data_IF_477769428761
#
_entry.id   IF_477769428761
#
_cell.length_a   1.000
_cell.length_b   1.000
_cell.length_c   1.000
_cell.angle_alpha   90.00
_cell.angle_beta   90.00
_cell.angle_gamma   90.00
#
_symmetry.space_group_name_H-M   'P 1'
#
loop_
_entity.id
_entity.type
_entity.pdbx_description
1 polymer ?
#
# COMPACT_ATOMS: atom_id res chain seq x y z
N UNK A 1 -78.18 -16.32 18.08
CA UNK A 1 -76.18 -16.59 17.42
C UNK A 1 -75.76 -15.92 18.50
N UNK A 2 -75.50 -16.20 19.58
CA UNK A 2 -74.97 -14.79 20.42
C UNK A 2 -73.32 -14.16 20.38
N UNK A 3 -72.65 -13.22 19.92
CA UNK A 3 -71.37 -12.90 19.79
C UNK A 3 -71.26 -12.25 21.02
N UNK A 4 -70.21 -12.83 22.09
CA UNK A 4 -69.69 -12.49 23.33
C UNK A 4 -68.74 -11.73 22.71
N UNK A 5 -68.53 -10.37 22.63
CA UNK A 5 -67.46 -9.25 22.70
C UNK A 5 -66.69 -9.69 23.53
N UNK A 6 -65.60 -9.94 23.26
CA UNK A 6 -64.05 -9.94 24.11
C UNK A 6 -63.57 -8.46 24.81
N UNK A 7 -63.57 -8.86 26.29
CA UNK A 7 -63.62 -7.58 26.67
C UNK A 7 -62.20 -7.09 26.57
N UNK A 8 -61.56 -5.84 26.12
CA UNK A 8 -60.51 -5.34 26.07
C UNK A 8 -59.79 -4.86 26.95
N UNK A 9 -58.59 -5.88 27.61
CA UNK A 9 -57.67 -5.43 28.74
C UNK A 9 -56.50 -4.45 28.25
N UNK A 10 -56.58 -3.39 29.38
CA UNK A 10 -55.32 -2.23 29.02
C UNK A 10 -54.08 -2.55 29.66
N UNK A 11 -53.84 -4.19 30.22
CA UNK A 11 -53.19 -4.69 30.66
C UNK A 11 -51.73 -4.83 30.01
N UNK A 12 -51.25 -4.38 29.84
CA UNK A 12 -49.51 -4.53 29.43
C UNK A 12 -49.36 -5.68 29.46
N UNK A 13 -48.60 -7.32 27.73
CA UNK A 13 -48.74 -8.02 27.56
C UNK A 13 -47.61 -8.49 29.13
N UNK A 14 -47.12 -9.89 29.47
CA UNK A 14 -46.99 -10.47 30.95
C UNK A 14 -45.36 -10.94 29.93
N UNK A 15 -44.55 -10.63 29.43
CA UNK A 15 -43.30 -11.34 28.61
C UNK A 15 -42.48 -10.86 28.95
N UNK A 16 -41.63 -11.45 28.97
CA UNK A 16 -40.14 -11.16 29.53
C UNK A 16 -39.04 -10.27 29.10
N UNK A 17 -39.51 -9.16 27.60
CA UNK A 17 -39.08 -8.59 27.26
C UNK A 17 -39.82 -6.93 27.22
N UNK A 18 -41.63 -7.28 27.45
CA UNK A 18 -41.90 -5.81 27.72
C UNK A 18 -41.89 -5.85 29.14
N UNK A 19 -41.75 -6.51 30.14
CA UNK A 19 -41.47 -6.37 31.57
C UNK A 19 -39.94 -6.52 31.79
N UNK A 20 -39.37 -6.72 30.70
CA UNK A 20 -37.66 -6.18 31.11
C UNK A 20 -36.75 -7.27 31.98
N UNK A 21 -37.57 -8.69 32.04
CA UNK A 21 -36.92 -9.18 32.85
C UNK A 21 -36.16 -11.07 31.72
N UNK A 22 -35.53 -9.78 30.48
CA UNK A 22 -34.40 -10.54 30.08
C UNK A 22 -33.75 -11.16 31.07
N UNK A 23 -33.46 -12.58 30.05
CA UNK A 23 -31.78 -12.84 30.60
C UNK A 23 -30.73 -12.18 30.37
N UNK A 24 -30.07 -11.80 31.49
CA UNK A 24 -28.87 -10.56 31.48
C UNK A 24 -27.60 -11.20 32.18
N UNK A 25 -26.56 -11.22 31.93
CA UNK A 25 -25.16 -11.36 32.79
C UNK A 25 -25.01 -9.48 33.01
N UNK A 26 -24.55 -9.25 34.58
CA UNK A 26 -24.45 -8.68 34.92
C UNK A 26 -22.56 -8.76 35.24
N UNK A 27 -21.67 -8.59 34.81
CA UNK A 27 -20.54 -8.28 35.16
C UNK A 27 -20.04 -7.61 36.57
N UNK A 28 -19.86 -8.33 37.90
CA UNK A 28 -19.65 -6.89 38.47
C UNK A 28 -17.89 -7.45 38.95
N UNK A 29 -17.46 -6.45 38.75
CA UNK A 29 -15.67 -6.11 38.66
C UNK A 29 -15.08 -6.34 40.05
N UNK A 30 -14.78 -7.75 40.28
CA UNK A 30 -14.31 -7.68 41.67
C UNK A 30 -13.12 -7.52 41.93
N UNK A 31 -11.99 -7.29 42.55
CA UNK A 31 -10.79 -7.37 42.43
C UNK A 31 -10.05 -8.57 41.96
N UNK A 32 -10.03 -9.78 42.53
CA UNK A 32 -10.05 -10.73 41.81
C UNK A 32 -10.06 -10.91 40.56
N UNK A 33 -10.76 -11.22 40.14
CA UNK A 33 -11.08 -11.14 38.73
C UNK A 33 -10.21 -9.85 37.70
N UNK A 34 -10.56 -8.38 38.25
CA UNK A 34 -10.04 -7.74 38.07
C UNK A 34 -7.96 -8.04 37.32
N UNK A 35 -7.57 -8.26 38.44
CA UNK A 35 -5.99 -8.51 39.01
C UNK A 35 -5.65 -9.72 38.01
N UNK A 36 -6.16 -11.07 38.39
CA UNK A 36 -7.08 -12.11 37.20
C UNK A 36 -6.58 -11.33 35.98
N UNK A 37 -7.49 -10.95 35.04
CA UNK A 37 -7.32 -10.74 33.96
C UNK A 37 -6.02 -9.54 33.55
N UNK A 38 -5.85 -8.63 34.37
CA UNK A 38 -4.48 -7.95 33.82
C UNK A 38 -3.24 -8.63 33.73
N UNK A 39 -3.15 -9.39 35.00
CA UNK A 39 -2.02 -10.39 34.69
C UNK A 39 -2.38 -11.53 33.51
N UNK A 40 -3.12 -12.22 32.81
CA UNK A 40 -3.30 -12.90 31.92
C UNK A 40 -2.99 -11.87 31.13
N UNK A 41 -3.22 -10.99 30.50
CA UNK A 41 -3.44 -10.33 29.12
C UNK A 41 -2.03 -10.22 29.44
N UNK A 42 -1.54 -9.08 30.40
CA UNK A 42 0.33 -9.12 30.43
C UNK A 42 1.12 -10.27 30.16
N UNK A 43 0.77 -11.53 30.34
CA UNK A 43 1.39 -12.74 30.31
C UNK A 43 1.35 -13.09 28.44
N UNK A 44 0.14 -13.08 28.02
CA UNK A 44 -0.14 -13.24 26.46
C UNK A 44 0.71 -12.12 26.33
N UNK A 45 0.23 -10.71 26.06
CA UNK A 45 0.92 -9.82 25.30
C UNK A 45 2.44 -9.81 24.98
N UNK A 46 2.89 -10.03 26.57
CA UNK A 46 4.77 -10.04 26.21
C UNK A 46 5.21 -10.87 25.58
N UNK A 47 5.04 -12.29 25.72
CA UNK A 47 5.38 -13.27 24.69
C UNK A 47 5.39 -12.99 23.14
N UNK A 48 3.92 -12.74 22.87
CA UNK A 48 3.38 -12.35 21.40
C UNK A 48 4.65 -10.84 21.01
N UNK A 49 4.55 -9.81 21.64
CA UNK A 49 5.46 -9.06 21.52
C UNK A 49 6.31 -9.43 21.36
N UNK A 50 7.21 -9.78 22.05
CA UNK A 50 8.82 -10.08 21.74
C UNK A 50 8.96 -10.93 20.43
N UNK A 51 8.21 -12.37 20.23
CA UNK A 51 7.91 -12.82 19.19
C UNK A 51 8.12 -11.73 17.92
N UNK A 52 7.16 -11.18 17.52
CA UNK A 52 6.55 -9.97 16.40
C UNK A 52 8.03 -9.24 16.42
N UNK A 53 8.52 -8.81 17.59
CA UNK A 53 9.74 -8.10 17.69
C UNK A 53 11.31 -8.91 16.90
N UNK A 54 11.21 -9.79 17.31
CA UNK A 54 12.19 -10.93 16.65
C UNK A 54 11.93 -10.89 15.37
N UNK A 55 10.95 -11.41 14.72
CA UNK A 55 10.35 -11.54 13.66
C UNK A 55 10.77 -10.53 12.34
N UNK A 56 10.40 -9.14 13.56
CA UNK A 56 10.41 -7.80 12.43
C UNK A 56 12.48 -7.81 12.74
N UNK A 57 13.71 -7.69 13.39
CA UNK A 57 14.46 -7.84 13.13
C UNK A 57 15.31 -8.86 12.23
N UNK A 58 14.57 -9.77 11.37
CA UNK A 58 15.12 -11.04 10.71
C UNK A 58 15.06 -10.24 9.05
N UNK A 59 14.15 -9.02 9.14
CA UNK A 59 13.65 -8.65 7.90
C UNK A 59 15.00 -7.05 7.59
N UNK A 60 15.84 -7.44 6.43
CA UNK A 60 16.41 -7.31 6.28
C UNK A 60 16.11 -5.75 4.59
N UNK A 61 16.36 -4.45 5.32
CA UNK A 61 16.01 -3.35 4.53
C UNK A 61 16.73 -2.58 4.16
N UNK A 62 17.19 -2.39 2.80
CA UNK A 62 18.29 -0.48 2.31
C UNK A 62 17.12 -0.14 1.49
N UNK A 63 17.75 1.12 1.77
CA UNK A 63 17.08 2.25 1.16
C UNK A 63 18.47 2.85 0.08
N UNK A 64 17.85 3.67 -0.83
CA UNK A 64 19.13 4.24 -1.50
C UNK A 64 18.03 5.76 -2.56
N UNK A 65 18.60 6.80 -1.95
CA UNK A 65 17.92 8.05 -2.60
C UNK A 65 18.19 8.31 -4.10
N UNK A 66 17.49 8.61 -5.01
CA UNK A 66 18.06 9.37 -5.78
C UNK A 66 17.41 10.41 -6.27
N UNK A 67 17.27 11.42 -6.05
CA UNK A 67 16.31 12.63 -6.01
C UNK A 67 16.75 13.68 -7.27
N UNK A 68 18.31 13.51 -7.79
CA UNK A 68 18.69 14.60 -8.69
C UNK A 68 19.80 15.09 -8.28
N UNK A 69 20.02 15.37 -6.52
CA UNK A 69 20.70 15.94 -5.86
C UNK A 69 21.88 15.23 -5.80
N UNK A 70 21.68 13.55 -5.51
CA UNK A 70 22.30 12.79 -4.49
C UNK A 70 22.73 11.80 -5.65
N UNK A 71 22.84 12.22 -6.73
CA UNK A 71 23.20 11.22 -8.28
C UNK A 71 24.60 11.38 -8.51
N UNK A 72 25.71 10.17 -8.14
CA UNK A 72 27.01 10.18 -7.98
C UNK A 72 27.14 10.18 -9.59
N UNK A 73 27.58 11.32 -10.44
CA UNK A 73 27.81 10.98 -11.90
C UNK A 73 28.94 11.06 -12.41
N UNK A 74 28.62 10.26 -13.79
CA UNK A 74 29.22 11.27 -14.57
C UNK A 74 27.92 11.91 -16.16
N UNK A 75 27.00 12.31 -16.24
CA UNK A 75 26.39 13.00 -17.30
C UNK A 75 25.31 13.85 -17.05
N UNK A 76 25.43 15.40 -16.57
CA UNK A 76 24.75 16.30 -16.96
C UNK A 76 23.69 16.14 -17.76
N UNK A 77 23.71 15.22 -19.19
CA UNK A 77 22.94 15.58 -20.29
C UNK A 77 21.41 15.10 -20.14
N UNK A 78 21.33 13.51 -19.13
CA UNK A 78 20.15 13.05 -19.68
C UNK A 78 19.06 13.03 -18.22
N UNK A 79 19.69 12.79 -17.03
CA UNK A 79 19.24 12.78 -16.16
C UNK A 79 18.89 11.55 -15.38
N UNK A 80 20.13 10.50 -15.62
CA UNK A 80 20.18 9.20 -15.66
C UNK A 80 20.98 8.85 -14.29
N UNK A 81 20.99 8.15 -13.65
CA UNK A 81 22.26 7.42 -12.68
C UNK A 81 22.09 6.01 -12.22
N UNK A 82 23.46 5.34 -12.62
CA UNK A 82 23.56 4.11 -12.04
C UNK A 82 23.64 3.71 -10.51
N UNK A 83 22.89 3.20 -10.05
CA UNK A 83 22.77 2.81 -8.64
C UNK A 83 23.21 1.32 -8.49
N UNK A 84 24.12 1.46 -7.97
CA UNK A 84 25.00 0.34 -7.27
C UNK A 84 24.55 0.20 -5.39
N UNK A 85 23.82 -1.58 -5.28
CA UNK A 85 23.53 -2.02 -3.87
C UNK A 85 24.23 -2.77 -3.83
N UNK A 86 25.46 -2.82 -2.93
CA UNK A 86 26.19 -4.06 -2.04
C UNK A 86 25.28 -4.13 -1.33
N UNK A 87 24.76 -5.55 -1.18
CA UNK A 87 24.02 -6.14 -0.10
C UNK A 87 24.89 -6.64 0.99
N UNK A 88 24.45 -6.36 2.34
CA UNK A 88 25.42 -6.12 3.28
C UNK A 88 24.64 -7.14 4.31
N UNK A 89 23.86 -8.19 3.84
CA UNK A 89 23.01 -9.05 4.81
C UNK A 89 22.63 -10.00 3.91
N UNK A 90 22.16 -11.67 4.16
CA UNK A 90 21.90 -12.24 3.07
C UNK A 90 20.12 -11.76 3.18
N UNK A 91 19.43 -11.89 2.02
CA UNK A 91 18.20 -11.63 1.58
C UNK A 91 17.42 -13.12 1.16
N UNK A 92 17.25 -13.65 1.93
CA UNK A 92 15.59 -14.55 1.61
C UNK A 92 14.89 -14.26 0.06
N UNK A 93 14.26 -14.95 -0.70
CA UNK A 93 12.89 -15.17 -1.53
C UNK A 93 11.53 -15.06 -0.73
N UNK A 94 10.58 -14.04 -1.00
CA UNK A 94 10.57 -13.10 -1.96
C UNK A 94 11.32 -12.02 -1.57
N UNK A 95 12.31 -11.18 -2.39
CA UNK A 95 12.80 -9.72 -2.14
C UNK A 95 11.96 -8.86 -2.94
N UNK A 96 11.41 -7.67 -2.47
CA UNK A 96 10.74 -6.85 -2.64
C UNK A 96 11.44 -5.78 -2.83
N UNK A 97 11.23 -5.48 -4.25
CA UNK A 97 11.88 -4.23 -4.59
C UNK A 97 10.54 -2.91 -4.74
N UNK A 98 10.32 -1.61 -4.56
CA UNK A 98 9.84 -0.71 -3.85
C UNK A 98 10.48 0.65 -4.43
N UNK A 99 9.80 1.79 -4.74
CA UNK A 99 9.75 2.77 -5.10
C UNK A 99 9.40 3.47 -4.18
N UNK A 100 9.92 4.46 -3.01
CA UNK A 100 9.68 5.55 -2.13
C UNK A 100 9.05 6.99 -2.60
N UNK A 101 7.97 7.23 -2.16
CA UNK A 101 7.63 8.71 -2.82
C UNK A 101 7.40 9.59 -1.22
N UNK A 102 8.54 10.91 -1.01
CA UNK A 102 8.14 11.40 0.20
C UNK A 102 7.69 12.70 -0.07
N UNK A 103 6.40 13.24 0.35
CA UNK A 103 5.85 14.53 0.34
C UNK A 103 4.74 14.75 -0.59
N UNK A 104 4.20 13.28 -0.96
CA UNK A 104 3.69 13.25 -2.02
C UNK A 104 2.28 13.06 -2.04
N UNK A 105 1.47 13.97 -1.73
CA UNK A 105 -0.10 14.07 -1.55
C UNK A 105 -1.56 13.02 -2.52
N UNK A 106 -1.69 11.72 -2.63
CA UNK A 106 -2.52 11.04 -2.79
C UNK A 106 -3.69 10.81 -2.44
N UNK A 107 -4.27 11.28 -1.08
CA UNK A 107 -5.10 11.70 -0.24
C UNK A 107 -5.65 12.97 -0.17
N UNK A 108 -5.31 13.25 -1.09
CA UNK A 108 -5.98 15.11 -1.38
C UNK A 108 -7.28 14.65 -2.23
N UNK A 109 -8.87 15.09 -1.93
CA UNK A 109 -10.14 14.84 -2.12
C UNK A 109 -9.61 15.16 -3.41
N UNK A 110 -9.21 16.17 -4.07
CA UNK A 110 -9.29 16.46 -5.81
C UNK A 110 -8.86 15.42 -6.07
N UNK A 111 -7.29 14.99 -5.91
CA UNK A 111 -6.87 13.74 -6.59
C UNK A 111 -7.42 12.62 -6.64
N UNK A 112 -8.46 11.73 -5.16
CA UNK A 112 -8.78 10.78 -5.29
C UNK A 112 -9.77 10.74 -5.90
N UNK A 113 -10.95 11.93 -6.35
CA UNK A 113 -11.94 11.99 -6.64
C UNK A 113 -11.53 12.12 -8.77
N UNK A 114 -9.83 11.86 -8.51
CA UNK A 114 -10.06 12.44 -10.64
C UNK A 114 -9.46 11.04 -11.05
N UNK A 115 -10.21 10.47 -11.31
CA UNK A 115 -10.48 9.19 -12.38
C UNK A 115 -11.93 9.30 -12.76
N UNK A 116 -11.84 7.99 -14.17
CA UNK A 116 -13.17 7.49 -14.27
C UNK A 116 -12.63 6.25 -14.42
N UNK A 117 -13.80 5.31 -13.41
CA UNK A 117 -13.73 4.16 -12.85
C UNK A 117 -14.33 3.08 -14.14
N UNK A 118 -15.24 3.93 -15.11
CA UNK A 118 -15.54 3.29 -16.58
C UNK A 118 -14.59 2.79 -17.68
N UNK A 119 -13.58 4.08 -17.81
CA UNK A 119 -12.41 4.07 -18.34
C UNK A 119 -11.72 3.12 -17.88
N UNK A 120 -11.09 3.17 -16.75
CA UNK A 120 -10.37 1.93 -15.50
C UNK A 120 -11.11 0.24 -16.24
N UNK A 121 -12.22 0.44 -16.65
CA UNK A 121 -12.41 -1.06 -16.52
C UNK A 121 -13.56 -1.34 -18.01
N UNK A 122 -12.65 -0.26 -18.98
CA UNK A 122 -12.25 -0.73 -20.36
C UNK A 122 -13.77 -0.24 -20.85
N UNK A 123 -14.43 0.51 -20.58
CA UNK A 123 -15.88 0.95 -20.37
C UNK A 123 -15.55 2.54 -21.15
N UNK A 124 -16.60 2.50 -22.11
CA UNK A 124 -17.16 3.83 -22.85
C UNK A 124 -17.23 4.70 -22.15
N UNK A 125 -16.72 5.69 -21.46
CA UNK A 125 -17.12 6.90 -20.61
C UNK A 125 -18.13 8.09 -21.47
N UNK A 126 -19.30 8.38 -20.63
CA UNK A 126 -19.86 9.42 -21.60
C UNK A 126 -19.77 10.79 -21.12
N UNK A 127 -19.47 11.44 -22.10
CA UNK A 127 -18.71 12.71 -22.36
C UNK A 127 -19.87 13.89 -22.30
N UNK A 128 -19.34 15.18 -20.68
CA UNK A 128 -18.49 15.06 -20.33
C UNK A 128 -18.12 14.23 -19.24
N UNK A 129 -16.75 14.02 -19.03
CA UNK A 129 -16.44 13.28 -17.40
C UNK A 129 -15.99 14.35 -16.97
N UNK A 130 -17.07 14.52 -16.11
CA UNK A 130 -16.77 15.41 -14.54
C UNK A 130 -15.99 15.08 -13.61
N UNK A 131 -15.91 14.02 -13.45
CA UNK A 131 -14.97 13.44 -12.40
C UNK A 131 -12.94 13.80 -12.42
N UNK A 132 -12.90 14.31 -14.05
CA UNK A 132 -11.33 14.24 -14.40
C UNK A 132 -11.22 15.69 -14.49
N UNK A 133 -11.74 17.09 -13.31
CA UNK A 133 -11.50 17.82 -14.02
C UNK A 133 -10.12 18.86 -13.73
N UNK A 134 -9.38 18.33 -14.00
CA UNK A 134 -8.05 19.31 -13.95
C UNK A 134 -6.83 18.42 -14.90
N UNK A 135 -7.46 17.06 -15.92
CA UNK A 135 -6.72 16.63 -16.34
C UNK A 135 -7.38 15.58 -17.61
N UNK A 136 -8.28 16.66 -18.51
CA UNK A 136 -9.05 15.85 -19.37
C UNK A 136 -8.94 15.44 -20.55
N UNK A 137 -7.37 16.35 -21.23
CA UNK A 137 -6.46 15.69 -22.07
C UNK A 137 -5.53 16.56 -22.38
N UNK A 138 -4.11 16.41 -23.51
CA UNK A 138 -3.27 16.89 -24.01
C UNK A 138 -3.07 17.67 -25.53
N UNK A 139 -2.13 18.11 -25.58
CA UNK A 139 -1.64 19.03 -26.91
C UNK A 139 -0.73 18.15 -27.15
N UNK A 140 -0.48 16.80 -27.58
CA UNK A 140 1.22 16.08 -28.28
C UNK A 140 1.11 15.18 -29.12
N UNK A 141 1.95 15.23 -29.68
CA UNK A 141 2.58 13.71 -30.40
C UNK A 141 1.80 12.15 -29.95
N UNK A 142 1.52 11.54 -31.08
CA UNK A 142 0.59 10.26 -30.67
C UNK A 142 1.50 8.95 -31.14
N UNK A 143 2.18 8.19 -30.26
CA UNK A 143 3.46 7.16 -30.16
C UNK A 143 2.46 5.54 -30.44
N UNK A 144 2.98 5.19 -31.58
CA UNK A 144 2.20 3.51 -31.44
C UNK A 144 3.34 2.96 -30.11
N UNK A 145 3.15 3.29 -29.03
CA UNK A 145 3.74 2.90 -27.91
C UNK A 145 5.24 3.30 -27.66
N UNK A 146 5.97 1.84 -28.25
CA UNK A 146 7.90 1.81 -27.88
C UNK A 146 8.02 2.11 -29.57
N UNK A 147 7.25 2.40 -30.17
CA UNK A 147 7.73 2.66 -32.02
C UNK A 147 7.74 4.16 -32.09
N UNK A 148 8.94 4.53 -33.04
CA UNK A 148 8.80 6.02 -33.49
C UNK A 148 7.87 6.35 -34.00
N UNK A 149 7.74 7.81 -34.22
CA UNK A 149 6.73 8.20 -34.55
C UNK A 149 6.86 8.20 -36.40
N UNK A 150 5.84 8.43 -36.97
CA UNK A 150 5.36 8.26 -38.39
C UNK A 150 5.87 9.13 -39.29
N UNK A 151 6.80 9.24 -40.18
CA UNK A 151 6.91 10.08 -40.93
C UNK A 151 5.44 11.39 -40.93
N UNK A 152 5.92 12.81 -40.39
CA UNK A 152 4.93 13.81 -40.81
C UNK A 152 3.93 14.15 -39.46
N UNK A 153 4.07 12.86 -38.71
CA UNK A 153 3.74 13.22 -37.14
C UNK A 153 3.21 14.74 -36.43
N UNK A 154 2.10 15.20 -36.73
CA UNK A 154 1.66 16.64 -36.18
C UNK A 154 0.79 16.72 -34.90
N UNK A 155 1.47 17.46 -33.65
CA UNK A 155 0.65 17.15 -32.51
C UNK A 155 -0.72 18.10 -32.45
N UNK A 156 -1.89 17.20 -31.91
CA UNK A 156 -3.27 16.87 -31.90
C UNK A 156 -3.67 16.74 -30.81
N UNK A 157 -4.94 17.60 -30.38
CA UNK A 157 -5.02 17.31 -29.04
C UNK A 157 -5.82 16.04 -28.57
N UNK A 158 -5.34 15.50 -27.57
CA UNK A 158 -6.16 13.92 -27.52
C UNK A 158 -6.76 14.09 -25.89
N UNK A 159 -7.87 13.45 -25.87
CA UNK A 159 -8.43 13.25 -24.18
C UNK A 159 -7.38 11.80 -23.99
N UNK A 160 -7.80 11.88 -22.58
CA UNK A 160 -6.43 10.86 -21.93
C UNK A 160 -7.89 9.79 -21.44
N UNK A 161 -7.13 8.51 -21.82
CA UNK A 161 -8.07 7.11 -21.69
C UNK A 161 -6.94 6.47 -20.99
N UNK A 162 -7.44 6.10 -19.58
CA UNK A 162 -7.87 6.54 -18.47
C UNK A 162 -7.56 8.44 -18.08
N UNK A 163 -8.68 9.25 -17.72
CA UNK A 163 -8.33 10.14 -17.43
C UNK A 163 -7.90 10.38 -15.93
N UNK A 164 -7.73 11.81 -15.88
CA UNK A 164 -7.72 12.15 -13.96
C UNK A 164 -6.03 12.67 -14.37
N UNK A 165 -6.32 12.97 -12.50
CA UNK A 165 -4.64 13.39 -11.85
C UNK A 165 -4.15 12.51 -12.10
N UNK A 166 -4.45 11.12 -11.30
CA UNK A 166 -4.31 9.84 -10.57
C UNK A 166 -2.86 9.18 -11.86
N UNK A 167 -3.99 9.02 -13.26
CA UNK A 167 -3.35 8.25 -14.31
C UNK A 167 -2.25 9.27 -14.78
N UNK A 168 -2.35 10.47 -14.67
CA UNK A 168 -1.40 11.81 -15.40
C UNK A 168 -0.31 11.68 -14.51
N UNK A 169 -0.27 11.56 -13.16
CA UNK A 169 0.38 11.71 -12.34
C UNK A 169 1.62 10.13 -12.41
N UNK A 170 1.29 9.33 -12.99
CA UNK A 170 1.55 8.08 -12.70
C UNK A 170 3.35 8.19 -12.25
N UNK A 171 4.02 7.08 -12.06
CA UNK A 171 5.57 7.15 -11.47
C UNK A 171 6.38 7.03 -12.91
N UNK A 172 6.89 8.20 -13.32
CA UNK A 172 7.82 7.39 -14.62
C UNK A 172 10.03 7.57 -14.67
N UNK A 173 9.85 7.21 -13.21
CA UNK A 173 10.91 7.66 -12.42
C UNK A 173 12.45 6.28 -13.53
N UNK A 174 12.09 5.73 -14.12
CA UNK A 174 13.25 4.53 -14.63
C UNK A 174 12.90 4.91 -16.41
N UNK A 175 14.68 4.72 -16.84
CA UNK A 175 14.53 4.85 -17.91
C UNK A 175 16.12 4.81 -17.70
N UNK A 176 16.95 4.89 -19.22
CA UNK A 176 17.99 5.37 -19.84
C UNK A 176 19.55 4.92 -20.60
N UNK A 177 19.01 4.34 -21.59
CA UNK A 177 20.32 5.10 -22.86
C UNK A 177 21.60 4.81 -23.01
N UNK A 178 22.26 4.25 -21.89
CA UNK A 178 23.53 3.29 -22.51
C UNK A 178 23.45 2.22 -21.90
N UNK A 179 24.31 1.37 -23.04
CA UNK A 179 24.43 -0.52 -23.08
C UNK A 179 25.12 -0.45 -21.21
N UNK A 180 24.11 -0.66 -20.61
CA UNK A 180 25.08 -1.65 -19.37
C UNK A 180 25.25 -3.09 -19.65
N UNK A 181 26.40 -2.92 -20.00
CA UNK A 181 27.54 -4.61 -19.80
C UNK A 181 27.31 -5.04 -18.17
N UNK A 182 26.34 -5.29 -17.79
CA UNK A 182 25.67 -5.63 -16.20
C UNK A 182 25.69 -7.15 -16.90
N UNK A 183 27.27 -7.46 -17.22
CA UNK A 183 27.75 -9.87 -17.29
C UNK A 183 27.39 -10.04 -15.88
N UNK A 184 27.21 -9.34 -14.82
CA UNK A 184 27.11 -10.17 -13.66
C UNK A 184 26.07 -10.79 -13.65
N UNK A 185 26.26 -12.32 -13.62
CA UNK A 185 25.68 -13.76 -13.45
C UNK A 185 25.48 -13.95 -11.87
N UNK A 186 24.18 -14.44 -11.65
CA UNK A 186 24.11 -15.00 -10.16
C UNK A 186 23.31 -16.62 -10.54
N UNK A 187 24.31 -17.05 -9.99
CA UNK A 187 23.87 -19.10 -10.62
C UNK A 187 23.42 -19.24 -12.06
N UNK A 188 24.40 -18.45 -12.87
CA UNK A 188 24.38 -18.19 -14.07
C UNK A 188 23.03 -17.98 -14.50
N UNK A 189 22.18 -17.14 -13.95
CA UNK A 189 21.21 -15.92 -14.59
C UNK A 189 21.70 -14.59 -14.77
N UNK A 190 21.75 -13.44 -15.70
CA UNK A 190 22.16 -12.60 -15.40
C UNK A 190 21.08 -11.64 -14.71
N UNK A 191 21.84 -11.07 -13.58
CA UNK A 191 20.92 -10.39 -12.64
C UNK A 191 20.18 -9.47 -13.47
N UNK A 192 19.99 -9.02 -14.27
CA UNK A 192 18.79 -7.92 -15.12
C UNK A 192 17.68 -8.45 -15.45
N UNK A 193 17.41 -9.75 -15.22
CA UNK A 193 16.45 -10.66 -15.28
C UNK A 193 15.81 -11.39 -14.25
N UNK A 194 16.19 -11.12 -13.25
CA UNK A 194 15.82 -11.53 -11.67
C UNK A 194 14.36 -10.62 -11.34
N UNK A 195 14.17 -9.50 -11.93
CA UNK A 195 13.11 -8.87 -11.07
C UNK A 195 11.66 -9.26 -11.83
N UNK A 196 10.93 -9.96 -11.32
CA UNK A 196 9.55 -10.45 -11.96
C UNK A 196 8.73 -9.42 -11.52
N UNK A 197 7.75 -8.96 -12.62
CA UNK A 197 6.54 -8.07 -12.68
C UNK A 197 5.21 -8.76 -12.33
N UNK A 198 4.74 -10.01 -12.25
CA UNK A 198 3.99 -10.27 -11.99
C UNK A 198 3.78 -10.41 -10.42
N UNK A 199 2.15 -10.35 -10.31
CA UNK A 199 1.81 -10.72 -8.75
C UNK A 199 2.03 -10.01 -8.11
N UNK A 200 1.82 -8.49 -8.04
CA UNK A 200 2.21 -6.99 -7.40
C UNK A 200 0.86 -6.63 -6.97
N UNK A 201 0.07 -6.85 -7.65
CA UNK A 201 -1.36 -6.23 -7.84
C UNK A 201 -1.70 -6.64 -7.18
N UNK A 202 -3.36 -6.38 -6.20
CA UNK A 202 -4.31 -7.60 -5.49
C UNK A 202 -5.66 -8.34 -7.06
N UNK A 203 -4.86 -9.47 -7.06
CA UNK A 203 -5.91 -9.77 -7.68
C UNK A 203 -7.49 -9.95 -8.01
N UNK A 204 -8.14 -9.15 -7.12
CA UNK A 204 -9.05 -8.70 -6.90
C UNK A 204 -9.51 -7.31 -7.81
N UNK A 205 -8.42 -6.44 -8.03
CA UNK A 205 -7.83 -5.44 -8.43
C UNK A 205 -7.94 -5.75 -9.95
N UNK A 206 -7.22 -6.46 -10.30
CA UNK A 206 -7.29 -6.98 -11.64
C UNK A 206 -8.13 -7.83 -12.61
N UNK A 207 -8.83 -8.73 -11.67
CA UNK A 207 -10.16 -9.46 -12.42
C UNK A 207 -11.05 -7.79 -12.76
N UNK A 208 -11.53 -7.47 -11.56
CA UNK A 208 -12.63 -6.19 -11.67
C UNK A 208 -12.64 -5.04 -12.03
N UNK A 209 -11.38 -4.40 -11.81
CA UNK A 209 -11.49 -2.88 -11.69
C UNK A 209 -10.51 -2.38 -12.94
N UNK A 210 -9.99 -3.00 -13.64
CA UNK A 210 -8.71 -2.61 -14.61
C UNK A 210 -9.17 -3.51 -15.76
N UNK A 211 -9.66 -3.03 -17.01
CA UNK A 211 -9.43 -3.82 -18.26
C UNK A 211 -9.07 -2.87 -19.61
N UNK A 212 -8.42 -3.75 -20.30
CA UNK A 212 -8.25 -3.00 -21.84
C UNK A 212 -8.93 -2.41 -22.04
N UNK A 213 -9.20 -1.20 -22.86
CA UNK A 213 -11.00 -0.58 -23.75
C UNK A 213 -10.89 -1.33 -24.85
N UNK A 214 -12.01 -1.92 -25.49
CA UNK A 214 -11.91 -3.34 -26.63
C UNK A 214 -12.26 -1.75 -27.55
N UNK A 215 -12.88 -0.55 -28.03
CA UNK A 215 -12.86 0.76 -28.62
C UNK A 215 -12.66 1.81 -27.94
N UNK A 216 -12.07 2.80 -28.81
CA UNK A 216 -11.51 3.88 -28.81
C UNK A 216 -11.48 4.89 -29.75
N UNK A 217 -12.20 5.97 -29.28
CA UNK A 217 -12.63 7.19 -30.17
C UNK A 217 -10.89 7.75 -30.59
N UNK A 218 -11.07 7.84 -31.94
CA UNK A 218 -9.90 8.54 -32.45
C UNK A 218 -9.01 9.78 -31.82
N UNK A 219 -10.15 10.43 -31.10
CA UNK A 219 -9.43 11.39 -30.27
C UNK A 219 -9.24 10.98 -28.95
N UNK A 220 -8.85 9.77 -28.44
CA UNK A 220 -8.43 9.25 -26.97
C UNK A 220 -7.19 8.92 -27.60
N UNK A 221 -6.21 9.28 -26.10
CA UNK A 221 -4.99 8.65 -26.12
C UNK A 221 -5.18 7.94 -24.62
N UNK A 222 -4.71 6.89 -25.07
CA UNK A 222 -4.06 5.90 -24.67
C UNK A 222 -2.60 5.91 -23.51
N UNK A 223 -2.42 5.76 -22.50
CA UNK A 223 -1.16 6.08 -21.37
C UNK A 223 -0.15 5.71 -22.21
N UNK A 224 0.07 4.52 -22.60
CA UNK A 224 1.33 4.12 -23.36
C UNK A 224 1.59 5.13 -24.74
N UNK A 225 0.48 5.44 -25.13
CA UNK A 225 0.33 6.64 -26.28
C UNK A 225 1.11 7.76 -26.59
N UNK A 226 1.04 8.36 -25.12
CA UNK A 226 1.67 9.50 -24.52
C UNK A 226 3.44 9.32 -24.09
N UNK A 227 4.24 10.00 -24.72
CA UNK A 227 5.62 10.33 -24.67
C UNK A 227 6.34 10.13 -22.90
N UNK A 228 5.35 10.23 -21.91
CA UNK A 228 6.10 10.39 -20.97
C UNK A 228 5.49 9.23 -20.27
N UNK A 229 4.59 8.31 -20.60
CA UNK A 229 4.72 6.79 -20.17
C UNK A 229 4.63 5.53 -21.22
N UNK A 230 5.20 6.09 -22.30
CA UNK A 230 5.37 4.76 -23.47
C UNK A 230 6.28 3.92 -23.18
N UNK A 231 7.67 4.15 -22.42
CA UNK A 231 8.48 3.35 -21.89
C UNK A 231 8.07 2.45 -20.36
N UNK A 232 6.82 3.06 -19.67
CA UNK A 232 6.21 2.67 -17.99
C UNK A 232 5.76 1.63 -18.72
N UNK A 233 4.85 1.52 -19.38
CA UNK A 233 3.18 0.98 -19.70
C UNK A 233 3.66 0.20 -20.97
N UNK A 234 3.77 -0.86 -20.92
CA UNK A 234 3.93 -1.99 -22.53
C UNK A 234 2.09 -1.50 -23.10
N UNK A 235 2.45 -2.11 -24.90
CA UNK A 235 0.88 -1.60 -25.57
C UNK A 235 0.48 -3.01 -26.15
N UNK A 236 1.21 -3.89 -25.70
CA UNK A 236 0.39 -5.51 -25.86
C UNK A 236 1.53 -6.12 -25.04
N UNK A 237 0.24 -7.37 -24.88
CA UNK A 237 0.78 -8.49 -23.75
C UNK A 237 2.30 -9.17 -24.68
N UNK A 238 3.19 -9.80 -24.03
CA UNK A 238 4.42 -10.76 -24.43
C UNK A 238 4.94 -9.49 -24.79
N UNK A 239 4.98 -7.55 -24.88
CA UNK A 239 6.04 -7.45 -25.56
C UNK A 239 7.17 -6.95 -25.02
N UNK A 240 8.28 -7.47 -25.66
CA UNK A 240 9.74 -7.80 -25.48
C UNK A 240 10.61 -6.13 -24.86
N UNK A 241 11.31 -6.25 -23.73
CA UNK A 241 11.51 -5.48 -23.19
C UNK A 241 12.67 -4.48 -24.54
N UNK A 242 12.82 -3.72 -24.08
CA UNK A 242 14.12 -2.65 -24.96
C UNK A 242 15.13 -2.35 -24.00
N UNK A 243 15.97 -2.79 -23.94
CA UNK A 243 17.49 -2.85 -22.98
C UNK A 243 17.48 -1.40 -22.75
N UNK A 244 17.88 -0.63 -21.85
CA UNK A 244 18.08 0.16 -21.56
C UNK A 244 16.82 1.87 -21.83
N UNK A 245 16.24 0.81 -22.35
CA UNK A 245 14.64 2.52 -22.56
C UNK A 245 13.42 1.93 -21.80
N UNK A 246 12.74 0.31 -21.39
CA UNK A 246 11.90 0.06 -20.93
C UNK A 246 11.83 0.05 -18.94
N UNK A 247 11.40 0.52 -18.66
CA UNK A 247 11.11 0.51 -17.03
C UNK A 247 11.05 -0.62 -16.82
N UNK A 248 10.31 -2.32 -17.29
CA UNK A 248 10.43 -3.26 -17.15
C UNK A 248 11.36 -4.27 -17.51
N UNK A 249 12.19 -5.16 -16.80
CA UNK A 249 12.52 -6.44 -16.73
C UNK A 249 12.86 -7.05 -17.52
N UNK A 250 11.44 -8.30 -17.52
CA UNK A 250 11.11 -9.40 -18.36
C UNK A 250 9.71 -8.45 -19.11
N UNK A 251 9.74 -9.85 -20.68
CA UNK A 251 8.58 -9.77 -21.06
C UNK A 251 7.40 -8.94 -20.42
N UNK A 252 6.53 -8.10 -21.06
CA UNK A 252 5.66 -7.68 -20.66
C UNK A 252 4.24 -8.86 -20.18
N UNK A 253 3.64 -9.39 -18.88
CA UNK A 253 2.95 -10.27 -19.08
C UNK A 253 1.46 -9.40 -19.22
N UNK A 254 1.11 -8.35 -19.00
CA UNK A 254 -0.20 -7.19 -19.16
C UNK A 254 0.33 -6.01 -19.79
N UNK A 255 -0.89 -5.46 -20.50
CA UNK A 255 -0.18 -4.32 -21.00
C UNK A 255 -1.62 -3.58 -21.07
N UNK A 256 -1.38 -2.15 -20.98
CA UNK A 256 -1.87 -0.95 -20.50
C UNK A 256 -2.33 -0.68 -18.97
N UNK A 257 -3.72 -0.78 -19.05
CA UNK A 257 -4.58 -0.41 -17.49
C UNK A 257 -4.34 -1.66 -16.65
N UNK A 258 -4.48 -3.10 -17.72
CA UNK A 258 -4.29 -4.24 -16.84
C UNK A 258 -2.73 -4.51 -16.37
N UNK A 259 -1.81 -3.90 -16.59
CA UNK A 259 -0.33 -3.96 -16.07
C UNK A 259 -0.17 -3.33 -14.42
N UNK A 260 0.13 -4.74 -14.03
CA UNK A 260 0.23 -4.26 -12.60
C UNK A 260 0.57 -3.16 -11.93
N UNK A 261 1.87 -2.91 -12.66
CA UNK A 261 2.61 -1.42 -11.53
C UNK A 261 2.07 -0.39 -12.11
N UNK A 262 0.61 -0.12 -12.91
CA UNK A 262 -0.08 0.84 -12.93
C UNK A 262 -1.45 0.22 -12.00
N UNK A 263 -2.23 -0.73 -12.07
CA UNK A 263 -3.01 -0.79 -10.93
C UNK A 263 -2.19 -0.64 -9.61
N UNK A 264 -1.06 -0.85 -9.20
CA UNK A 264 -0.15 -0.29 -7.71
C UNK A 264 -0.21 1.34 -7.56
N UNK A 265 -0.26 2.06 -8.75
CA UNK A 265 0.11 3.45 -8.44
C UNK A 265 -1.57 4.01 -8.39
N UNK A 266 -2.39 3.85 -8.97
CA UNK A 266 -4.07 3.87 -9.28
C UNK A 266 -4.16 3.43 -7.93
N UNK A 267 -3.89 2.49 -7.13
CA UNK A 267 -4.25 2.75 -5.56
C UNK A 267 -3.95 3.27 -4.51
N UNK A 268 -5.01 4.58 -4.89
CA UNK A 268 -4.09 5.76 -3.87
C UNK A 268 -3.36 5.55 -2.76
N UNK A 269 -2.05 6.17 -1.78
CA UNK A 269 -1.57 5.62 -0.48
C UNK A 269 -2.57 6.85 0.37
N UNK A 270 -2.66 6.31 1.68
CA UNK A 270 -3.43 7.24 2.60
C UNK A 270 -2.73 8.39 3.34
N UNK A 271 -1.13 8.08 3.30
CA UNK A 271 -0.17 8.97 4.01
C UNK A 271 0.83 9.89 2.83
N UNK A 272 1.61 10.65 3.18
CA UNK A 272 1.99 11.58 2.01
C UNK A 272 3.44 11.03 1.64
N UNK A 273 4.01 9.98 2.73
CA UNK A 273 5.24 9.00 2.50
C UNK A 273 4.93 7.87 2.32
N UNK A 274 5.00 7.20 1.26
CA UNK A 274 5.01 5.78 0.67
C UNK A 274 5.85 5.21 -0.53
N UNK A 275 5.17 3.30 -0.05
CA UNK A 275 6.18 2.85 -0.65
C UNK A 275 5.34 1.77 -1.84
N UNK A 276 5.31 2.15 -2.90
CA UNK A 276 4.93 1.16 -4.06
C UNK A 276 5.60 0.16 -4.36
N UNK A 277 5.04 -0.87 -4.63
CA UNK A 277 5.83 -2.42 -5.33
C UNK A 277 6.19 -2.26 -6.70
N UNK A 278 7.69 -2.21 -7.19
CA UNK A 278 8.11 -1.87 -8.30
C UNK A 278 8.48 -3.75 -8.79
N UNK A 279 8.95 -4.20 -8.33
CA UNK A 279 8.90 -6.17 -8.67
C UNK A 279 9.17 -6.87 -7.07
N UNK A 280 9.65 -7.96 -7.84
CA UNK A 280 9.88 -8.85 -6.63
C UNK A 280 10.73 -9.84 -7.78
N UNK A 281 12.02 -10.38 -6.55
CA UNK A 281 13.12 -11.07 -7.01
C UNK A 281 12.50 -12.41 -6.00
N UNK A 282 12.61 -13.70 -6.83
CA UNK A 282 12.35 -14.79 -6.58
C UNK A 282 13.58 -15.82 -6.36
N UNK A 283 14.31 -15.08 -6.05
CA UNK A 283 15.93 -15.68 -5.67
C UNK A 283 16.85 -15.26 -4.82
N UNK A 284 16.93 -15.92 -3.79
CA UNK A 284 17.84 -15.76 -2.56
C UNK A 284 19.18 -15.27 -2.93
N UNK A 285 19.76 -13.69 -2.70
CA UNK A 285 20.91 -13.05 -2.84
C UNK A 285 21.26 -13.25 -1.24
N UNK A 286 23.00 -13.77 -1.46
CA UNK A 286 23.75 -13.88 -0.52
C UNK A 286 24.47 -12.06 -0.56
N UNK A 287 24.95 -11.72 0.70
CA UNK A 287 25.60 -10.79 1.68
C UNK A 287 26.91 -10.70 0.54
N UNK A 288 26.88 -9.50 0.08
CA UNK A 288 27.99 -9.00 -1.20
C UNK A 288 27.84 -9.10 -2.28
N UNK A 289 26.76 -9.27 -2.43
CA UNK A 289 25.50 -9.42 -4.19
C UNK A 289 25.37 -7.68 -4.15
N UNK A 290 25.92 -7.17 -5.61
CA UNK A 290 26.04 -6.15 -6.29
C UNK A 290 24.81 -6.23 -6.91
N UNK A 291 24.05 -5.29 -6.31
CA UNK A 291 22.99 -4.94 -7.54
C UNK A 291 22.41 -3.86 -7.95
N UNK A 292 23.02 -3.34 -9.13
CA UNK A 292 23.07 -2.44 -10.12
C UNK A 292 21.50 -1.93 -10.44
N UNK A 293 21.15 -0.91 -10.54
CA UNK A 293 19.90 -0.26 -10.70
C UNK A 293 19.67 0.92 -11.53
N UNK A 294 19.62 1.06 -13.02
CA UNK A 294 19.55 2.43 -14.14
C UNK A 294 18.52 3.12 -13.23
N UNK A 295 18.83 4.23 -13.00
CA UNK A 295 17.49 4.65 -12.38
C UNK A 295 17.41 6.18 -12.80
N UNK A 296 16.24 6.36 -13.59
CA UNK A 296 16.06 7.55 -14.02
C UNK A 296 15.33 8.93 -13.33
N UNK A 297 16.04 10.12 -13.37
CA UNK A 297 15.07 11.33 -12.60
C UNK A 297 14.01 11.70 -13.20
N UNK A 298 13.28 11.23 -14.15
CA UNK A 298 12.44 11.98 -14.74
C UNK A 298 11.07 12.11 -14.55
N UNK A 299 10.71 11.95 -13.31
CA UNK A 299 9.95 12.17 -11.90
C UNK A 299 10.48 13.29 -10.89
N UNK A 300 10.31 14.57 -11.17
CA UNK A 300 10.26 15.92 -10.50
C UNK A 300 9.94 15.50 -9.45
N UNK A 301 10.75 15.66 -8.31
CA UNK A 301 9.99 16.20 -7.33
C UNK A 301 10.54 17.48 -6.23
N UNK A 302 11.11 18.11 -6.88
CA UNK A 302 11.88 19.33 -6.21
C UNK A 302 10.71 20.58 -6.01
N UNK A 303 9.99 20.07 -6.53
CA UNK A 303 8.79 21.33 -6.43
C UNK A 303 7.88 21.42 -5.59
N UNK A 304 7.68 20.07 -4.75
CA UNK A 304 6.75 19.76 -3.78
C UNK A 304 8.23 19.70 -2.35
N UNK A 305 8.93 19.73 -2.55
CA UNK A 305 10.40 19.23 -1.37
C UNK A 305 10.46 17.68 -1.16
N UNK A 306 9.85 16.71 -2.17
CA UNK A 306 10.13 15.52 -2.06
C UNK A 306 11.17 14.85 -2.11
N UNK A 307 11.06 13.59 -1.53
CA UNK A 307 11.95 12.85 -1.96
C UNK A 307 11.50 11.30 -2.70
N UNK A 308 12.74 10.70 -3.13
CA UNK A 308 12.31 9.60 -3.99
C UNK A 308 14.10 8.67 -3.84
N UNK A 309 13.42 7.37 -3.37
CA UNK A 309 14.15 6.44 -3.55
C UNK A 309 14.17 4.94 -3.89
N UNK A 310 15.10 3.99 -4.03
CA UNK A 310 15.00 2.73 -4.30
C UNK A 310 14.71 1.88 -3.16
N UNK A 311 13.78 1.66 -2.63
CA UNK A 311 13.64 -0.05 -1.02
C UNK A 311 13.90 -1.16 -1.92
N UNK A 312 14.74 -2.01 -1.15
CA UNK A 312 14.56 -3.32 -1.29
C UNK A 312 14.78 -3.76 -0.09
N UNK A 313 13.47 -4.77 -0.08
CA UNK A 313 13.71 -5.35 1.39
C UNK A 313 12.67 -6.60 1.20
N UNK A 314 12.94 -8.02 2.23
CA UNK A 314 12.69 -9.06 2.73
C UNK A 314 11.31 -9.09 3.22
N UNK A 315 10.64 -9.77 2.98
CA UNK A 315 9.10 -10.05 3.81
C UNK A 315 8.94 -10.64 4.67
N UNK A 316 8.40 -10.25 6.41
CA UNK A 316 8.18 -11.52 7.26
C UNK A 316 6.56 -11.54 7.00
N UNK A 317 6.57 -12.90 7.79
CA UNK A 317 4.89 -13.69 7.61
C UNK A 317 3.46 -12.33 7.61
N UNK A 318 4.26 -10.86 8.29
CA UNK A 318 2.90 -9.81 8.46
C UNK A 318 3.32 -8.72 7.97
N UNK A 319 4.22 -8.64 7.35
CA UNK A 319 5.12 -7.58 6.81
C UNK A 319 6.18 -7.02 6.03
N UNK A 320 6.26 -5.91 6.01
CA UNK A 320 7.70 -5.28 5.93
C UNK A 320 8.39 -4.81 7.30
N UNK A 321 9.60 -3.79 7.43
CA UNK A 321 10.08 -3.55 8.63
C UNK A 321 9.51 -2.53 9.11
N UNK A 322 8.06 -2.86 10.37
CA UNK A 322 7.68 -2.19 11.39
C UNK A 322 7.88 -2.62 13.13
N UNK A 323 8.58 -2.22 13.93
CA UNK A 323 8.85 -2.64 14.82
C UNK A 323 8.35 -2.64 15.72
N UNK A 324 7.12 -1.31 14.86
CA UNK A 324 6.01 -0.67 16.14
C UNK A 324 4.91 -1.84 16.87
N UNK A 325 4.43 -2.78 16.53
CA UNK A 325 3.52 -3.44 16.80
C UNK A 325 4.13 -4.31 17.84
N UNK A 326 5.46 -5.07 17.85
CA UNK A 326 6.01 -5.65 18.74
C UNK A 326 6.60 -4.80 20.15
N UNK A 327 6.73 -3.77 19.78
CA UNK A 327 6.94 -2.75 21.39
C UNK A 327 5.64 -2.58 22.05
N UNK A 328 4.67 -2.17 20.76
CA UNK A 328 3.58 -1.88 21.28
C UNK A 328 2.62 -2.91 22.44
N UNK A 329 3.19 -4.51 22.21
CA UNK A 329 2.22 -5.68 22.64
C UNK A 329 3.37 -5.77 23.93
N UNK A 330 4.45 -5.48 23.84
CA UNK A 330 5.60 -5.41 24.85
C UNK A 330 5.01 -4.47 25.86
N UNK A 331 4.81 -3.53 25.78
CA UNK A 331 4.65 -2.19 26.36
C UNK A 331 3.16 -2.38 27.21
N UNK A 332 2.41 -2.42 26.61
CA UNK A 332 0.75 -2.74 27.26
C UNK A 332 1.18 -3.96 27.96
N UNK A 333 1.41 -5.41 27.26
CA UNK A 333 1.67 -6.01 28.62
C UNK A 333 2.41 -6.00 29.77
N UNK A 334 3.87 -5.21 29.83
CA UNK A 334 4.21 -4.68 30.91
C UNK A 334 3.27 -3.60 31.71
N UNK A 335 2.75 -2.79 31.28
CA UNK A 335 1.73 -2.09 31.89
C UNK A 335 0.26 -2.62 32.99
N UNK A 336 0.65 -3.98 31.92
CA UNK A 336 -1.09 -4.57 32.60
C UNK A 336 -0.31 -5.66 33.64
N UNK A 337 0.89 -6.03 33.94
CA UNK A 337 1.61 -6.70 34.65
C UNK A 337 1.77 -5.85 36.00
N UNK A 338 1.88 -4.74 35.76
CA UNK A 338 2.24 -3.92 36.77
C UNK A 338 1.22 -2.96 37.32
N UNK A 339 0.27 -2.88 36.67
CA UNK A 339 -1.56 -2.97 37.37
C UNK A 339 -1.75 -3.93 38.19
N UNK A 340 -1.77 -5.06 37.46
CA UNK A 340 -1.91 -6.13 38.73
C UNK A 340 -1.30 -6.44 39.61
N UNK A 341 0.01 -6.12 39.77
CA UNK A 341 0.80 -6.21 40.69
C UNK A 341 0.23 -5.00 41.89
N UNK A 342 -0.15 -3.46 41.29
CA UNK A 342 -0.06 -2.90 42.25
C UNK A 342 -1.87 -2.70 42.30
N UNK A 343 -2.84 -3.60 41.87
CA UNK A 343 -4.03 -3.90 42.35
C UNK A 343 -4.08 -4.74 43.56
N UNK A 344 -2.98 -5.76 43.37
CA UNK A 344 -2.66 -6.82 44.40
C UNK A 344 -2.31 -6.72 45.34
N UNK A 345 -1.17 -5.92 45.55
CA UNK A 345 -0.87 -5.00 46.68
C UNK A 345 -1.91 -3.89 47.40
N UNK A 346 -2.59 -3.04 46.63
CA UNK A 346 -3.67 -2.67 47.50
C UNK A 346 -4.69 -3.83 47.90
N UNK A 347 -5.15 -4.46 47.00
CA UNK A 347 -5.87 -5.12 47.70
C UNK A 347 -6.33 -6.01 48.70
N UNK A 348 -4.42 -6.43 49.09
CA UNK A 348 -4.41 -6.94 50.39
C UNK A 348 -3.48 -5.86 51.78
N UNK A 349 -2.96 -4.86 51.18
CA UNK A 349 -2.79 -3.81 52.23
C UNK A 349 -4.61 -3.52 52.84
N UNK A 350 -5.32 -3.30 52.05
CA UNK A 350 -6.23 -2.38 52.37
C UNK A 350 -7.93 -3.16 51.42
N UNK A 351 -8.07 -4.16 52.66
CA UNK A 351 -8.84 -5.23 51.79
C UNK A 351 -10.37 -4.57 52.09
N UNK A 352 -11.41 -4.46 51.23
CA UNK A 352 -12.32 -4.09 51.15
C UNK A 352 -13.45 -4.88 51.18
N UNK A 353 -14.27 -5.06 52.09
CA UNK A 353 -15.53 -6.28 52.07
C UNK A 353 -16.57 -6.10 50.77
N UNK A 354 -16.78 -6.71 49.87
CA UNK A 354 -17.95 -6.40 49.03
C UNK A 354 -19.55 -6.23 48.80
N UNK A 355 -19.81 -5.12 48.26
CA UNK A 355 -21.04 -4.69 49.14
C UNK A 355 -20.84 -4.14 50.37
N UNK A 356 -19.96 -3.56 51.05
CA UNK A 356 -19.94 -2.80 52.49
C UNK A 356 -21.34 -1.84 52.39
N UNK A 357 -21.95 -2.64 53.73
CA UNK A 357 -23.13 -0.86 54.08
C UNK A 357 -22.74 0.49 54.42
N UNK A 358 -21.72 0.45 54.94
CA UNK A 358 -21.12 1.18 55.48
C UNK A 358 -20.52 2.62 54.45
N UNK A 359 -20.47 2.16 53.03
CA UNK A 359 -19.67 3.51 51.96
C UNK A 359 -21.37 3.67 51.73
N UNK A 360 -22.61 3.29 52.02
CA UNK A 360 -24.18 3.63 51.17
C UNK A 360 -23.79 5.42 51.47
N UNK A 361 -23.56 6.02 50.83
CA UNK A 361 -23.51 7.67 50.90
C UNK A 361 -25.05 8.16 51.93
N UNK A 362 -26.06 7.73 52.04
CA UNK A 362 -27.03 7.38 53.24
C UNK A 362 -26.69 7.57 54.52
N UNK A 363 -25.63 6.27 54.91
CA UNK A 363 -25.05 5.84 56.07
C UNK A 363 -24.25 6.67 56.95
N UNK A 364 -23.56 7.43 55.63
CA UNK A 364 -21.95 8.25 56.03
C UNK A 364 -22.65 9.91 56.32
N UNK A 365 -23.96 10.20 56.13
CA UNK A 365 -24.24 11.24 57.20
C UNK A 365 -25.22 11.44 58.13
N UNK A 366 -25.02 9.90 58.85
CA UNK A 366 -25.38 10.16 60.38
C UNK A 366 -23.74 9.56 61.51
#
# INVERSE_FOLDING_TARGET
MSNTDAEHSKRPDDTPFKQQRLKAWQPILTPNWVIGTFFVVGLIFIPIGVFLFEENKNIVEMSLQYDGVNMRAPSAADGVALQNFTLQEDMKAPIMVYYQLDNFYQNHRRYVSSRSDAQLRGEKAELPISTCTGSPGITSLKYNSTEDLAPGATAAYYRFNPCGLIANSLFNGTHTSSYLGQTDTYNGKEVVNLMDQSGLAWQSDIETKFQNPTTLDSEDMMLWQNPKYRFVIPARTGQERILNVTGWTTAAPLYGVETERFIVWMRTAGLPNFRKLYGKINTDLPKGTVLRFLVSSNFAVTPFEGKKSLVISTLSWYGGRNPFLGVAYMVIGSICIVLSLIFFAKHKMTPRKLGDTNYLVWKAKN
#
